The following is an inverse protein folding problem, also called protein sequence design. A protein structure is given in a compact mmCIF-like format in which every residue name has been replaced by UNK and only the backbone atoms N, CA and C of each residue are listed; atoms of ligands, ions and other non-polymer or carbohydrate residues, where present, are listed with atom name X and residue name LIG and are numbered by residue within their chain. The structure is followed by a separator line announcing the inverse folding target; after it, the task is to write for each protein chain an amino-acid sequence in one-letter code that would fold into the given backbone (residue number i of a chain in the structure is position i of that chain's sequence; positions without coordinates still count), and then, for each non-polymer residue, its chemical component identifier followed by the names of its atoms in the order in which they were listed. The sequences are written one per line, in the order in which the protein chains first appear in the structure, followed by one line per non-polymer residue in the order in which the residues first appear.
data_IF_275941423323
#
_entry.id   IF_275941423323
#
_cell.length_a   1.000
_cell.length_b   1.000
_cell.length_c   1.000
_cell.angle_alpha   90.00
_cell.angle_beta   90.00
_cell.angle_gamma   90.00
#
_symmetry.space_group_name_H-M   'P 1'
#
loop_
_entity.id
_entity.type
_entity.pdbx_description
1 polymer ?
#
# COMPACT_ATOMS: atom_id res chain seq x y z
N UNK A 1 17.02 56.79 -30.12
CA UNK A 1 16.00 56.22 -30.65
C UNK A 1 14.70 55.77 -30.47
N UNK A 2 13.46 55.76 -30.94
CA UNK A 2 12.13 55.89 -30.42
C UNK A 2 12.38 54.36 -29.09
N UNK A 3 11.53 54.50 -28.12
CA UNK A 3 11.13 53.12 -27.09
C UNK A 3 10.56 52.04 -28.41
N UNK A 4 10.89 51.00 -28.49
CA UNK A 4 10.67 49.90 -28.89
C UNK A 4 8.84 49.42 -28.86
N UNK A 5 8.43 50.28 -27.56
CA UNK A 5 6.84 50.05 -27.48
C UNK A 5 6.55 51.10 -26.73
N UNK A 6 4.99 51.73 -27.25
CA UNK A 6 4.49 53.10 -26.83
C UNK A 6 4.60 52.96 -25.28
N UNK A 7 4.59 54.18 -24.44
CA UNK A 7 4.48 54.04 -23.04
C UNK A 7 3.26 53.47 -22.45
N UNK A 8 2.07 53.90 -22.99
CA UNK A 8 0.90 53.58 -23.11
C UNK A 8 0.86 52.08 -22.65
N UNK A 9 1.05 51.22 -23.95
CA UNK A 9 0.66 50.09 -24.34
C UNK A 9 1.51 49.14 -22.81
N UNK A 10 2.94 49.81 -22.64
CA UNK A 10 3.91 49.26 -21.65
C UNK A 10 2.81 49.47 -20.14
N UNK A 11 2.41 50.18 -19.96
CA UNK A 11 2.16 50.30 -18.75
C UNK A 11 0.31 49.51 -18.35
N UNK A 12 -0.08 49.14 -19.72
CA UNK A 12 -1.19 48.50 -19.71
C UNK A 12 -1.13 46.99 -20.00
N UNK A 13 0.18 46.94 -20.02
CA UNK A 13 0.63 44.94 -19.77
C UNK A 13 0.99 45.15 -18.35
N UNK A 14 1.56 45.93 -17.98
CA UNK A 14 1.87 45.82 -16.57
C UNK A 14 0.50 45.89 -15.39
N UNK A 15 -0.09 46.68 -15.31
CA UNK A 15 -1.39 46.57 -14.82
C UNK A 15 -2.36 45.20 -15.32
N UNK A 16 -2.36 44.80 -16.51
CA UNK A 16 -3.21 43.27 -17.04
C UNK A 16 -2.69 42.53 -16.45
N UNK A 17 -1.29 41.96 -16.58
CA UNK A 17 -0.48 40.91 -16.46
C UNK A 17 0.42 40.64 -15.04
N UNK A 18 0.40 42.07 -14.87
CA UNK A 18 1.88 41.80 -13.77
C UNK A 18 0.97 42.56 -12.44
N UNK A 19 -0.09 42.95 -12.79
CA UNK A 19 -1.24 43.32 -11.27
C UNK A 19 -0.26 44.41 -10.71
N UNK A 20 0.48 45.40 -11.47
CA UNK A 20 1.85 46.38 -11.13
C UNK A 20 1.15 47.83 -11.37
N UNK A 21 1.42 48.48 -10.58
CA UNK A 21 0.73 50.25 -11.12
C UNK A 21 1.63 50.85 -11.26
N UNK A 22 2.55 51.28 -12.41
CA UNK A 22 3.34 52.10 -12.71
C UNK A 22 3.40 53.90 -12.31
N UNK A 23 3.91 53.74 -11.47
CA UNK A 23 4.06 55.60 -11.13
C UNK A 23 4.76 56.38 -11.64
N UNK A 24 5.48 56.18 -12.22
CA UNK A 24 6.70 56.31 -13.58
C UNK A 24 6.42 56.10 -14.39
N UNK A 25 6.68 57.02 -15.81
CA UNK A 25 7.10 56.81 -17.46
C UNK A 25 7.66 55.46 -17.63
N UNK A 26 7.31 54.76 -18.93
CA UNK A 26 8.20 53.53 -18.96
C UNK A 26 9.27 54.02 -19.58
N UNK A 27 10.34 53.49 -18.65
CA UNK A 27 12.14 54.02 -19.34
C UNK A 27 12.34 53.20 -20.31
N UNK A 28 11.24 52.45 -21.47
CA UNK A 28 11.97 52.67 -22.94
C UNK A 28 12.31 50.91 -23.21
N UNK A 29 12.51 49.93 -22.44
CA UNK A 29 12.78 49.15 -22.91
C UNK A 29 12.41 47.77 -22.01
N UNK A 30 11.58 46.78 -22.46
CA UNK A 30 10.77 45.42 -21.80
C UNK A 30 11.89 45.30 -21.18
N UNK A 31 13.34 44.72 -21.29
CA UNK A 31 13.49 44.22 -20.06
C UNK A 31 14.42 45.06 -19.07
N UNK A 32 14.30 46.60 -19.12
CA UNK A 32 14.57 47.41 -18.17
C UNK A 32 14.12 47.40 -16.87
N UNK A 33 14.28 47.54 -15.58
CA UNK A 33 13.72 47.34 -14.10
C UNK A 33 12.47 48.59 -14.73
N UNK A 34 11.60 48.47 -14.01
CA UNK A 34 10.21 49.62 -13.74
C UNK A 34 9.48 49.94 -12.70
N UNK A 35 9.66 50.68 -12.08
CA UNK A 35 9.36 50.51 -10.52
C UNK A 35 7.59 50.56 -10.67
N UNK A 36 7.36 49.72 -9.60
CA UNK A 36 5.96 49.77 -9.47
C UNK A 36 5.44 49.33 -8.61
N UNK A 37 4.20 49.89 -8.19
CA UNK A 37 3.30 49.25 -6.86
C UNK A 37 2.69 48.31 -7.26
N UNK A 38 2.94 47.01 -6.53
CA UNK A 38 1.84 45.89 -6.44
C UNK A 38 0.72 45.96 -6.26
N UNK A 39 -0.52 45.36 -7.21
CA UNK A 39 -1.94 45.79 -6.58
C UNK A 39 -1.95 45.44 -5.40
N UNK A 40 -2.19 43.95 -5.10
CA UNK A 40 -2.44 42.84 -4.49
C UNK A 40 -1.43 43.26 -2.81
N UNK A 41 -0.27 43.24 -2.80
CA UNK A 41 0.70 43.69 -1.65
C UNK A 41 0.68 44.68 -1.29
N UNK A 42 0.72 45.79 -2.53
CA UNK A 42 1.37 47.54 -1.78
C UNK A 42 2.58 47.20 -2.00
N UNK A 43 3.73 46.40 -1.91
CA UNK A 43 5.24 46.80 -2.38
C UNK A 43 5.48 47.65 -3.31
N UNK A 44 6.70 48.22 -3.08
CA UNK A 44 7.47 48.64 -4.49
C UNK A 44 8.14 47.56 -4.71
N UNK A 45 8.29 47.22 -5.89
CA UNK A 45 8.81 46.46 -6.69
C UNK A 45 9.46 46.46 -8.29
N UNK A 46 10.22 46.52 -8.96
CA UNK A 46 11.18 46.66 -10.15
C UNK A 46 11.04 45.28 -11.16
N UNK A 47 10.12 45.13 -11.29
CA UNK A 47 9.73 43.85 -12.53
C UNK A 47 10.14 44.59 -13.76
N UNK A 48 10.44 43.74 -14.76
CA UNK A 48 10.36 44.15 -15.91
C UNK A 48 9.50 44.07 -17.03
N UNK A 49 8.89 44.47 -17.92
CA UNK A 49 7.41 44.23 -18.75
C UNK A 49 8.21 43.01 -19.42
N UNK A 50 9.41 42.35 -19.89
CA UNK A 50 9.37 40.96 -20.52
C UNK A 50 9.30 40.09 -19.96
N UNK A 51 9.34 39.75 -18.45
CA UNK A 51 9.54 39.01 -17.65
C UNK A 51 7.40 38.95 -17.37
N UNK A 52 7.19 39.47 -17.24
CA UNK A 52 5.27 39.94 -17.05
C UNK A 52 4.82 39.34 -17.90
N UNK A 53 5.21 39.95 -19.54
CA UNK A 53 4.60 39.42 -20.51
C UNK A 53 5.13 37.85 -21.01
N UNK A 54 6.01 37.29 -20.78
CA UNK A 54 6.32 35.65 -20.37
C UNK A 54 5.51 35.15 -19.11
N UNK A 55 4.90 36.01 -18.53
CA UNK A 55 4.12 34.92 -17.57
C UNK A 55 4.96 34.39 -16.14
N UNK A 56 6.20 35.08 -15.95
CA UNK A 56 6.89 34.80 -15.01
C UNK A 56 6.51 35.82 -13.51
N UNK A 57 5.50 36.91 -13.98
CA UNK A 57 4.60 37.84 -12.74
C UNK A 57 5.56 38.94 -12.56
N UNK A 58 4.80 40.12 -11.96
CA UNK A 58 5.94 41.07 -11.42
C UNK A 58 6.38 41.27 -9.97
N UNK A 59 5.93 40.19 -9.17
CA UNK A 59 6.66 40.42 -7.76
C UNK A 59 7.09 39.04 -7.25
N UNK A 60 8.34 39.39 -6.83
CA UNK A 60 8.95 38.43 -6.19
C UNK A 60 8.20 37.61 -5.00
N UNK A 61 7.40 38.68 -4.08
CA UNK A 61 6.96 38.45 -2.41
C UNK A 61 5.54 37.56 -2.87
N UNK A 62 4.71 38.16 -4.33
CA UNK A 62 3.87 37.18 -4.49
C UNK A 62 3.94 36.28 -5.18
N UNK A 63 5.22 35.64 -5.81
CA UNK A 63 5.34 34.45 -6.36
C UNK A 63 5.16 33.34 -5.62
N UNK A 64 5.07 32.26 -6.46
CA UNK A 64 5.07 30.83 -5.74
C UNK A 64 6.30 30.17 -5.04
N UNK A 65 7.03 31.09 -5.19
CA UNK A 65 8.26 30.53 -4.58
C UNK A 65 8.92 31.22 -4.05
N UNK A 66 7.96 32.98 -3.19
CA UNK A 66 8.41 34.00 -2.45
C UNK A 66 9.22 33.27 -1.28
N UNK A 67 9.79 34.42 -1.03
CA UNK A 67 10.73 34.07 0.43
C UNK A 67 10.07 33.96 1.42
N UNK A 68 9.76 33.25 2.69
CA UNK A 68 8.60 33.00 3.50
C UNK A 68 9.29 33.67 5.05
N UNK A 69 9.17 34.19 5.16
CA UNK A 69 9.20 34.45 6.68
C UNK A 69 9.28 33.70 8.10
N UNK A 70 10.05 33.26 8.41
CA UNK A 70 10.49 31.83 9.64
C UNK A 70 9.31 32.11 10.50
N UNK A 71 8.91 32.89 10.98
CA UNK A 71 7.66 33.14 11.77
C UNK A 71 6.36 32.39 11.65
N UNK A 72 6.10 32.99 10.90
CA UNK A 72 4.58 32.68 9.69
C UNK A 72 4.55 31.16 9.16
N UNK A 73 6.24 30.72 8.85
CA UNK A 73 6.23 29.30 8.45
C UNK A 73 5.92 28.39 9.79
N UNK A 74 6.54 28.75 10.63
CA UNK A 74 6.46 28.24 12.06
C UNK A 74 5.13 28.30 12.37
N UNK A 75 4.29 29.29 12.10
CA UNK A 75 3.00 29.44 13.22
C UNK A 75 1.94 28.33 12.17
N UNK A 76 2.37 28.05 10.65
CA UNK A 76 1.83 27.20 9.78
C UNK A 76 1.95 25.70 10.14
N UNK A 77 3.53 25.73 10.54
CA UNK A 77 3.90 24.10 11.01
C UNK A 77 2.75 23.86 12.06
N UNK A 78 2.53 24.78 13.13
CA UNK A 78 2.36 24.22 14.47
C UNK A 78 0.66 24.19 14.43
N UNK A 79 -0.05 25.24 13.23
CA UNK A 79 -1.51 25.05 13.17
C UNK A 79 -1.69 23.45 12.16
N UNK A 80 -0.62 22.92 11.60
CA UNK A 80 -0.69 21.87 10.82
C UNK A 80 -0.08 20.30 11.86
N UNK A 81 -0.09 20.48 13.24
CA UNK A 81 0.40 19.56 14.50
C UNK A 81 1.65 19.51 14.12
N UNK A 82 2.56 20.34 14.33
CA UNK A 82 3.95 20.20 14.15
C UNK A 82 4.74 21.28 14.62
N UNK A 83 4.92 20.88 15.49
CA UNK A 83 6.86 22.00 16.35
C UNK A 83 7.71 22.24 15.69
N UNK A 84 7.81 22.89 15.34
CA UNK A 84 9.37 23.04 14.66
C UNK A 84 11.06 23.02 15.87
N UNK A 85 12.17 21.91 15.50
CA UNK A 85 13.34 22.08 16.51
C UNK A 85 14.17 22.67 16.04
N UNK A 86 14.53 23.20 14.82
CA UNK A 86 15.36 23.70 14.38
C UNK A 86 14.92 25.14 13.20
N UNK A 87 16.04 25.68 12.81
CA UNK A 87 15.51 27.18 12.40
C UNK A 87 15.24 26.72 11.03
N UNK A 88 14.27 27.53 10.59
CA UNK A 88 13.64 27.61 8.79
C UNK A 88 14.88 27.70 7.94
N UNK A 89 15.59 26.92 7.25
CA UNK A 89 16.02 26.79 6.22
C UNK A 89 15.51 27.04 4.89
N UNK A 90 14.54 27.36 4.87
CA UNK A 90 13.49 27.35 3.16
C UNK A 90 12.53 26.38 3.39
N UNK A 91 11.42 26.82 2.42
CA UNK A 91 10.59 25.97 2.47
C UNK A 91 10.53 24.54 1.85
N UNK A 92 11.13 24.28 1.04
CA UNK A 92 11.58 22.78 0.04
C UNK A 92 12.58 22.05 0.54
N UNK A 93 13.07 22.59 1.94
CA UNK A 93 14.23 21.97 2.71
C UNK A 93 13.49 20.75 3.76
N UNK A 94 14.07 19.84 4.14
CA UNK A 94 13.53 18.74 5.78
C UNK A 94 13.94 19.87 6.17
N UNK A 95 12.78 20.37 6.97
CA UNK A 95 12.69 21.10 8.20
C UNK A 95 12.31 20.06 10.00
N UNK A 96 13.40 19.59 10.39
CA UNK A 96 13.35 19.15 11.78
C UNK A 96 11.99 19.71 12.54
N UNK A 97 11.18 19.05 12.81
CA UNK A 97 10.16 19.07 13.65
C UNK A 97 9.44 17.91 14.30
N UNK A 98 8.47 17.76 15.40
CA UNK A 98 7.91 17.23 16.77
C UNK A 98 6.52 17.04 16.13
N UNK A 99 6.31 15.83 15.76
CA UNK A 99 4.42 15.74 15.86
C UNK A 99 3.73 16.23 17.00
N UNK A 100 2.35 16.74 17.14
CA UNK A 100 1.84 17.66 18.49
C UNK A 100 1.31 15.94 18.67
N UNK A 101 0.64 15.41 17.59
CA UNK A 101 -0.49 13.82 18.28
C UNK A 101 -0.02 12.70 18.61
N UNK A 102 1.41 12.40 18.03
CA UNK A 102 1.87 11.09 18.20
C UNK A 102 3.62 11.58 18.89
N UNK A 103 4.27 12.75 18.92
CA UNK A 103 5.27 13.32 19.42
C UNK A 103 6.72 12.41 18.72
N UNK A 104 6.21 11.91 17.37
CA UNK A 104 7.22 11.92 16.32
C UNK A 104 8.45 12.90 16.15
N UNK A 105 9.77 12.24 15.94
CA UNK A 105 10.52 13.45 15.65
C UNK A 105 10.59 13.09 13.80
N UNK A 106 10.41 14.12 13.39
CA UNK A 106 10.56 13.79 11.70
C UNK A 106 10.89 15.55 11.22
N UNK A 107 11.53 14.80 9.63
CA UNK A 107 11.76 16.44 9.11
C UNK A 107 10.81 16.33 7.75
N UNK A 108 9.66 16.63 8.04
CA UNK A 108 9.05 17.07 6.50
C UNK A 108 9.33 18.46 5.98
N UNK A 109 8.47 18.77 4.99
CA UNK A 109 9.05 19.80 4.34
C UNK A 109 8.02 20.75 3.94
N UNK A 110 8.02 22.42 4.53
CA UNK A 110 6.90 23.10 4.60
C UNK A 110 6.08 22.75 3.95
N UNK A 111 6.61 22.98 2.30
CA UNK A 111 5.49 22.95 1.38
C UNK A 111 4.53 22.09 1.04
N UNK A 112 5.16 20.95 1.42
CA UNK A 112 4.29 19.39 2.06
C UNK A 112 3.64 19.33 2.70
N UNK A 113 3.88 19.94 3.91
CA UNK A 113 2.99 20.20 5.39
C UNK A 113 1.50 21.02 5.04
N UNK A 114 2.21 22.07 4.31
CA UNK A 114 0.97 23.38 4.00
C UNK A 114 0.43 22.67 3.05
N UNK A 115 0.51 21.99 1.71
CA UNK A 115 -0.20 21.14 0.74
C UNK A 115 -1.24 20.88 1.25
N UNK A 116 -2.28 20.04 0.13
CA UNK A 116 -3.58 19.65 0.39
C UNK A 116 -3.36 18.05 1.15
N UNK A 117 -2.25 17.32 0.88
CA UNK A 117 -1.81 16.31 1.91
C UNK A 117 -1.05 16.40 2.62
N UNK A 118 -0.75 17.94 3.77
CA UNK A 118 -0.11 17.77 4.64
C UNK A 118 -0.02 17.13 6.04
N UNK A 119 1.08 16.42 6.62
CA UNK A 119 0.47 15.95 8.15
C UNK A 119 1.86 14.94 8.73
N UNK A 120 1.78 13.88 9.66
CA UNK A 120 2.98 13.70 10.07
C UNK A 120 2.94 12.03 9.35
N UNK A 121 3.76 11.74 8.63
CA UNK A 121 3.97 10.68 7.95
C UNK A 121 3.91 9.24 8.46
N UNK A 122 3.75 9.51 9.87
CA UNK A 122 3.69 8.22 10.97
C UNK A 122 2.28 8.22 11.44
N UNK A 123 1.42 9.41 11.47
CA UNK A 123 0.03 9.45 12.25
C UNK A 123 -0.88 9.62 10.76
N UNK A 124 -0.78 9.62 9.34
CA UNK A 124 -1.73 8.79 8.45
C UNK A 124 -1.57 7.50 8.51
N UNK A 125 -2.87 6.84 8.07
CA UNK A 125 -3.56 5.51 8.54
C UNK A 125 -2.45 4.08 7.83
N UNK A 126 -1.47 4.31 6.59
CA UNK A 126 -0.58 3.86 5.95
C UNK A 126 1.35 4.23 6.19
N UNK A 127 1.38 5.12 6.78
CA UNK A 127 2.58 5.55 7.68
C UNK A 127 3.40 4.35 7.78
N UNK A 128 4.94 4.14 7.69
CA UNK A 128 5.66 2.85 8.30
C UNK A 128 5.17 2.31 9.63
N UNK A 129 4.36 3.06 10.49
CA UNK A 129 4.24 2.60 11.40
C UNK A 129 5.16 3.41 12.54
N UNK A 130 5.10 3.76 13.57
CA UNK A 130 5.97 4.08 14.78
C UNK A 130 6.76 2.51 14.44
N UNK A 131 8.10 2.51 14.50
CA UNK A 131 9.28 1.14 15.05
C UNK A 131 8.93 0.53 16.33
N UNK A 132 8.89 1.58 17.28
CA UNK A 132 8.71 0.99 19.19
C UNK A 132 7.23 0.49 18.65
N UNK A 133 5.89 1.72 18.40
CA UNK A 133 5.20 0.60 18.88
C UNK A 133 4.90 -0.78 17.48
N UNK A 134 5.59 -0.46 16.39
CA UNK A 134 5.40 -1.91 15.98
C UNK A 134 6.02 -3.35 17.07
N UNK A 135 7.06 -2.68 17.58
CA UNK A 135 7.67 -3.48 18.22
C UNK A 135 6.73 -4.52 19.06
N UNK A 136 6.46 -3.05 19.98
CA UNK A 136 5.40 -3.56 21.23
C UNK A 136 4.16 -4.72 20.61
N UNK A 137 3.26 -4.34 19.55
CA UNK A 137 2.54 -5.20 18.75
C UNK A 137 2.82 -6.47 18.63
N UNK A 138 3.92 -6.54 18.19
CA UNK A 138 4.65 -7.75 17.65
C UNK A 138 4.91 -8.47 19.00
N UNK A 139 5.51 -7.97 19.98
CA UNK A 139 5.69 -8.94 21.45
C UNK A 139 4.17 -9.16 22.12
N UNK A 140 3.19 -8.40 21.61
CA UNK A 140 1.88 -8.52 22.68
C UNK A 140 1.59 -9.47 21.97
N UNK A 141 1.34 -10.00 21.13
CA UNK A 141 0.91 -11.39 20.78
C UNK A 141 1.89 -12.16 20.15
N UNK A 142 3.10 -12.27 20.91
CA UNK A 142 3.95 -13.29 21.18
C UNK A 142 4.63 -13.61 20.30
N UNK A 143 5.26 -12.59 19.21
CA UNK A 143 6.77 -12.57 18.47
C UNK A 143 8.01 -11.65 18.64
N UNK A 144 9.01 -11.83 19.17
CA UNK A 144 9.83 -11.08 18.85
C UNK A 144 10.73 -10.94 17.76
N UNK A 145 10.60 -9.78 17.18
CA UNK A 145 11.64 -9.24 15.66
C UNK A 145 12.82 -9.45 15.80
N UNK A 146 13.37 -10.18 14.80
CA UNK A 146 14.59 -10.59 14.40
C UNK A 146 15.03 -9.71 13.54
N UNK A 147 14.96 -8.62 13.39
CA UNK A 147 15.49 -7.51 12.48
C UNK A 147 14.62 -6.40 12.31
N UNK A 148 14.98 -4.97 12.01
CA UNK A 148 14.63 -3.96 12.17
C UNK A 148 13.08 -3.63 10.90
N UNK A 149 12.40 -2.76 11.68
CA UNK A 149 10.90 -2.68 11.46
C UNK A 149 10.73 -1.68 10.09
N UNK A 150 10.60 -2.35 8.94
CA UNK A 150 10.44 -1.41 7.57
C UNK A 150 9.03 -0.83 7.23
N UNK A 151 7.98 -1.97 7.06
CA UNK A 151 6.65 -0.98 7.19
C UNK A 151 5.33 -2.38 7.60
N UNK A 152 4.25 -1.86 7.52
CA UNK A 152 3.32 -2.62 7.94
C UNK A 152 3.11 -4.16 7.36
N UNK A 153 3.27 -3.65 6.22
CA UNK A 153 3.20 -4.67 4.98
C UNK A 153 4.02 -5.96 4.83
N UNK A 154 5.03 -5.38 4.91
CA UNK A 154 6.67 -6.71 4.26
C UNK A 154 6.33 -7.73 5.09
N UNK A 155 6.85 -8.46 4.93
CA UNK A 155 7.13 -9.59 5.97
C UNK A 155 8.43 -9.41 7.06
N UNK A 156 8.08 -9.90 8.23
CA UNK A 156 8.68 -9.34 9.14
C UNK A 156 9.61 -10.37 9.66
N UNK A 157 11.00 -11.07 9.79
CA UNK A 157 11.12 -12.41 10.30
C UNK A 157 11.23 -11.73 11.75
N UNK A 158 10.31 -12.83 12.51
CA UNK A 158 10.42 -13.08 14.02
C UNK A 158 10.33 -14.11 14.42
N UNK A 159 10.98 -14.26 15.78
CA UNK A 159 10.87 -15.56 16.49
C UNK A 159 9.37 -15.89 17.25
N UNK A 160 8.41 -16.68 16.97
CA UNK A 160 7.55 -16.66 17.71
C UNK A 160 7.80 -17.27 19.24
N UNK A 161 7.33 -16.78 20.00
CA UNK A 161 8.02 -17.38 21.30
C UNK A 161 6.71 -18.61 22.14
N UNK A 162 5.82 -18.78 21.14
CA UNK A 162 5.20 -19.96 21.52
C UNK A 162 5.79 -21.15 21.09
N UNK A 163 5.89 -21.52 19.46
CA UNK A 163 6.55 -22.82 19.20
C UNK A 163 7.87 -22.66 18.89
N UNK A 164 8.87 -21.47 19.46
CA UNK A 164 10.22 -21.11 18.94
C UNK A 164 10.38 -21.33 18.10
N UNK A 165 9.96 -21.57 16.64
CA UNK A 165 9.91 -21.53 15.30
C UNK A 165 10.16 -19.90 14.81
N UNK A 166 10.98 -19.86 13.69
CA UNK A 166 11.48 -18.52 13.26
C UNK A 166 10.01 -18.23 12.31
N UNK A 167 9.10 -17.12 12.34
CA UNK A 167 8.62 -17.03 10.91
C UNK A 167 8.59 -15.21 10.14
N UNK A 168 7.56 -14.83 9.25
CA UNK A 168 7.90 -13.59 8.78
C UNK A 168 6.34 -13.39 8.93
N UNK A 169 5.42 -13.29 9.69
CA UNK A 169 4.14 -12.24 9.65
C UNK A 169 4.41 -11.14 9.17
N UNK A 170 3.32 -10.51 8.83
CA UNK A 170 3.08 -9.39 8.43
C UNK A 170 2.37 -8.43 9.56
N UNK A 171 2.67 -7.02 10.07
CA UNK A 171 2.29 -6.13 11.14
C UNK A 171 1.16 -5.82 10.69
N UNK A 172 0.50 -5.94 9.52
CA UNK A 172 -1.34 -5.62 9.21
C UNK A 172 -2.07 -6.97 9.83
N UNK A 173 -1.63 -8.08 9.29
CA UNK A 173 -1.95 -9.43 9.86
C UNK A 173 -2.35 -9.82 11.16
N UNK A 174 -0.84 -9.20 11.88
CA UNK A 174 -1.00 -9.59 13.55
C UNK A 174 -2.33 -8.35 14.42
N UNK A 175 -2.17 -7.23 13.30
CA UNK A 175 -3.00 -6.22 14.22
C UNK A 175 -4.48 -6.51 13.75
N UNK A 176 -4.50 -7.77 12.54
CA UNK A 176 -6.52 -8.04 12.32
C UNK A 176 -6.50 -9.02 12.48
N UNK A 177 -5.47 -10.66 12.99
CA UNK A 177 -5.96 -11.04 13.04
C UNK A 177 -5.49 -11.90 14.55
N UNK A 178 -4.36 -11.11 14.90
CA UNK A 178 -3.52 -11.48 16.20
C UNK A 178 -2.55 -12.79 16.23
N UNK A 179 -2.35 -13.69 16.95
CA UNK A 179 -1.74 -15.15 16.41
C UNK A 179 -1.49 -15.15 15.26
N UNK A 180 -1.20 -14.95 14.28
CA UNK A 180 -0.78 -15.61 12.85
C UNK A 180 0.77 -16.22 12.77
N UNK A 181 1.26 -17.24 13.75
CA UNK A 181 2.35 -17.94 13.53
C UNK A 181 1.79 -18.72 12.23
N UNK A 182 2.64 -18.99 11.20
CA UNK A 182 2.35 -20.16 10.42
C UNK A 182 2.25 -21.68 10.94
N UNK A 183 3.48 -21.78 12.16
CA UNK A 183 3.67 -23.09 12.65
C UNK A 183 2.45 -23.49 13.88
N UNK A 184 2.42 -22.52 14.42
CA UNK A 184 1.12 -22.28 15.47
C UNK A 184 -0.16 -22.76 14.86
N UNK A 185 -0.57 -21.48 14.01
CA UNK A 185 -2.14 -21.72 13.17
C UNK A 185 -2.68 -23.01 12.99
N UNK A 186 -3.51 -23.10 13.98
CA UNK A 186 -4.23 -24.51 13.32
C UNK A 186 -5.57 -24.58 12.55
N UNK A 187 -5.19 -23.61 11.72
CA UNK A 187 -5.70 -23.91 9.76
C UNK A 187 -5.14 -24.57 9.04
N UNK A 188 -5.02 -25.08 8.28
CA UNK A 188 -4.45 -26.15 7.16
C UNK A 188 -4.65 -27.34 8.05
N UNK A 189 -3.96 -28.16 7.13
CA UNK A 189 -3.65 -29.60 7.48
C UNK A 189 -2.86 -30.10 8.23
N UNK A 190 -3.25 -30.74 9.47
CA UNK A 190 -2.19 -31.32 10.29
C UNK A 190 -1.53 -32.21 9.95
N UNK A 191 0.17 -31.94 9.29
CA UNK A 191 0.72 -33.24 9.27
C UNK A 191 0.50 -34.45 9.76
N UNK A 192 0.57 -34.46 11.49
CA UNK A 192 1.07 -35.77 12.37
C UNK A 192 -0.27 -36.04 12.55
N UNK A 193 -1.87 -35.69 12.19
CA UNK A 193 -2.88 -35.89 12.71
C UNK A 193 -3.72 -36.60 11.55
N UNK A 194 -4.47 -37.78 12.04
CA UNK A 194 -5.37 -38.63 10.88
C UNK A 194 -5.65 -37.43 9.63
N UNK A 195 -6.28 -37.27 8.48
CA UNK A 195 -6.09 -36.85 7.53
C UNK A 195 -7.18 -37.98 6.46
N UNK A 196 -7.84 -37.30 5.49
CA UNK A 196 -8.94 -38.11 4.37
C UNK A 196 -8.74 -37.47 3.17
N UNK A 197 -8.36 -37.81 1.92
CA UNK A 197 -8.65 -37.00 0.96
C UNK A 197 -9.73 -37.78 0.21
N UNK A 198 -10.21 -36.81 -0.45
CA UNK A 198 -12.21 -36.93 -1.22
C UNK A 198 -11.49 -36.65 -2.48
N UNK A 199 -12.75 -37.23 -3.55
CA UNK A 199 -12.78 -36.72 -4.59
C UNK A 199 -14.27 -36.60 -4.74
N UNK A 200 -14.43 -35.44 -5.73
CA UNK A 200 -15.92 -34.81 -5.86
C UNK A 200 -15.94 -34.69 -7.30
N UNK A 201 -17.35 -34.40 -7.28
CA UNK A 201 -17.88 -34.64 -8.56
C UNK A 201 -18.76 -33.13 -8.59
N UNK A 202 -18.83 -32.21 -9.95
CA UNK A 202 -20.00 -31.45 -9.58
C UNK A 202 -20.61 -31.56 -11.41
N UNK A 203 -21.89 -31.83 -11.11
CA UNK A 203 -22.53 -32.13 -12.68
C UNK A 203 -22.86 -31.00 -13.51
N UNK A 204 -22.85 -29.57 -13.20
CA UNK A 204 -23.50 -28.56 -14.11
C UNK A 204 -21.95 -27.76 -14.83
N UNK A 205 -21.43 -27.96 -13.98
CA UNK A 205 -20.09 -27.79 -14.25
C UNK A 205 -18.83 -28.29 -14.98
N UNK A 206 -19.29 -29.79 -15.38
CA UNK A 206 -18.33 -30.63 -15.57
C UNK A 206 -16.92 -30.61 -15.12
N UNK A 207 -16.96 -30.99 -13.75
CA UNK A 207 -16.08 -31.13 -13.19
C UNK A 207 -15.55 -31.86 -11.92
N UNK A 208 -14.19 -32.54 -11.83
CA UNK A 208 -13.79 -32.63 -10.62
C UNK A 208 -12.88 -32.80 -10.08
N UNK A 209 -12.99 -32.62 -8.86
CA UNK A 209 -11.68 -32.21 -7.72
C UNK A 209 -11.40 -33.20 -6.65
N UNK A 210 -10.51 -33.18 -6.59
CA UNK A 210 -9.32 -33.58 -5.24
C UNK A 210 -9.20 -33.28 -4.35
N UNK A 211 -9.34 -33.27 -3.04
CA UNK A 211 -9.38 -32.35 -2.22
C UNK A 211 -8.57 -33.16 -0.86
N UNK A 212 -7.68 -32.52 -0.04
CA UNK A 212 -7.48 -33.17 1.70
C UNK A 212 -8.34 -32.34 2.73
N UNK A 213 -8.96 -32.70 3.69
CA UNK A 213 -9.17 -32.22 4.88
C UNK A 213 -8.46 -33.21 5.99
N UNK A 214 -8.24 -32.48 7.42
CA UNK A 214 -7.92 -33.15 8.44
C UNK A 214 -9.12 -33.95 8.96
N UNK A 215 -9.53 -35.25 10.13
CA UNK A 215 -10.21 -35.56 10.58
C UNK A 215 -10.99 -34.82 12.03
N UNK A 216 -9.60 -34.15 12.15
CA UNK A 216 -10.03 -33.58 13.35
C UNK A 216 -10.30 -31.80 13.36
N UNK A 217 -10.81 -31.55 12.24
CA UNK A 217 -11.10 -30.44 11.88
C UNK A 217 -12.27 -29.71 12.78
N UNK A 218 -12.77 -28.44 12.77
CA UNK A 218 -13.71 -28.07 13.42
C UNK A 218 -15.09 -28.08 11.89
N UNK A 219 -14.28 -27.59 11.11
CA UNK A 219 -15.63 -28.09 9.92
C UNK A 219 -15.54 -28.88 9.24
N UNK A 220 -16.19 -29.78 8.14
CA UNK A 220 -16.25 -30.52 7.54
C UNK A 220 -16.17 -29.94 6.11
N UNK A 221 -15.20 -30.07 5.38
CA UNK A 221 -14.55 -29.27 4.36
C UNK A 221 -15.83 -30.44 3.10
N UNK A 222 -16.07 -31.22 3.09
CA UNK A 222 -16.64 -32.11 2.20
C UNK A 222 -18.36 -31.73 2.54
N UNK A 223 -18.70 -31.86 3.36
CA UNK A 223 -20.15 -31.19 3.77
C UNK A 223 -20.59 -29.52 3.16
N UNK A 224 -19.00 -29.09 3.09
CA UNK A 224 -19.45 -27.47 2.73
C UNK A 224 -19.43 -27.30 1.55
N UNK A 225 -18.26 -28.44 0.64
CA UNK A 225 -18.60 -28.42 -0.84
C UNK A 225 -20.49 -28.89 -1.49
N UNK A 226 -20.42 -29.85 -0.96
CA UNK A 226 -22.00 -30.63 -0.93
C UNK A 226 -23.22 -29.54 -0.76
N UNK A 227 -22.68 -28.04 -0.02
CA UNK A 227 -23.63 -27.22 0.04
C UNK A 227 -23.69 -26.30 -1.30
N UNK A 228 -22.77 -26.85 -2.46
CA UNK A 228 -22.84 -25.83 -3.50
C UNK A 228 -22.37 -26.96 -4.39
N UNK A 229 -23.25 -28.27 -4.92
CA UNK A 229 -23.39 -28.69 -5.62
C UNK A 229 -22.36 -29.57 -5.98
N UNK A 230 -21.61 -29.88 -5.24
CA UNK A 230 -20.43 -31.03 -5.54
C UNK A 230 -21.17 -32.31 -4.65
N UNK A 231 -20.41 -33.32 -5.23
CA UNK A 231 -21.32 -34.75 -5.01
C UNK A 231 -19.88 -35.77 -4.69
N UNK A 232 -19.64 -35.89 -3.63
CA UNK A 232 -18.70 -36.81 -2.84
C UNK A 232 -18.60 -38.13 -3.78
N UNK A 233 -17.50 -38.49 -4.56
CA UNK A 233 -17.76 -39.83 -5.01
C UNK A 233 -16.93 -40.90 -4.20
N UNK A 234 -15.43 -40.43 -4.02
CA UNK A 234 -14.88 -41.30 -2.67
C UNK A 234 -14.26 -40.23 -1.85
N UNK A 235 -13.83 -41.14 -0.41
CA UNK A 235 -13.73 -40.73 0.41
C UNK A 235 -12.19 -41.85 1.27
N UNK A 236 -11.08 -41.18 1.15
CA UNK A 236 -10.24 -41.96 1.39
C UNK A 236 -9.28 -41.75 3.06
N UNK A 237 -9.20 -42.49 3.89
CA UNK A 237 -8.24 -41.73 5.30
C UNK A 237 -7.05 -42.47 5.20
N UNK A 238 -6.55 -41.66 5.62
CA UNK A 238 -5.31 -41.74 6.27
C UNK A 238 -4.80 -41.99 7.50
N UNK A 239 -3.83 -42.06 7.85
CA UNK A 239 -3.18 -42.17 9.51
C UNK A 239 -2.51 -41.17 9.69
N UNK A 240 -1.76 -40.08 8.63
CA UNK A 240 -1.01 -38.82 8.73
C UNK A 240 -1.83 -37.98 7.47
N UNK A 241 -1.76 -37.06 7.96
CA UNK A 241 -1.96 -35.80 6.96
C UNK A 241 -0.90 -35.38 5.98
N UNK A 242 0.26 -35.95 6.11
CA UNK A 242 1.45 -35.47 5.44
C UNK A 242 1.05 -36.85 4.26
N UNK A 243 0.67 -37.75 4.87
CA UNK A 243 0.42 -38.84 3.32
C UNK A 243 -0.69 -38.85 2.99
N UNK A 244 -1.88 -38.53 3.45
CA UNK A 244 -3.13 -38.02 2.28
C UNK A 244 -2.31 -36.68 1.35
N UNK A 245 -2.07 -35.59 1.58
CA UNK A 245 -1.50 -34.30 1.10
C UNK A 245 0.09 -34.94 0.29
N UNK A 246 0.91 -35.74 0.77
CA UNK A 246 1.53 -36.38 -0.53
C UNK A 246 0.95 -37.40 -1.71
N UNK A 247 -0.30 -37.77 -1.16
CA UNK A 247 -1.32 -38.78 -2.36
C UNK A 247 -2.16 -37.44 -3.53
N UNK A 248 -1.99 -36.26 -2.76
CA UNK A 248 -3.04 -35.31 -3.47
C UNK A 248 -2.46 -34.92 -4.29
N UNK A 249 -1.32 -34.39 -3.83
CA UNK A 249 -0.36 -33.96 -4.61
C UNK A 249 0.37 -34.13 -5.76
N UNK A 250 0.65 -35.71 -5.49
CA UNK A 250 1.83 -36.62 -5.99
C UNK A 250 -0.11 -37.01 -7.62
N UNK A 251 -1.40 -36.37 -7.44
CA UNK A 251 -2.20 -36.99 -8.37
C UNK A 251 -2.31 -35.68 -9.34
N UNK A 252 -2.34 -34.93 -8.47
CA UNK A 252 -2.47 -33.42 -9.47
C UNK A 252 -1.28 -33.01 -10.48
N UNK A 253 -0.22 -32.76 -9.72
CA UNK A 253 1.70 -33.23 -10.49
C UNK A 253 1.27 -34.14 -12.00
N UNK A 254 1.23 -35.06 -11.59
CA UNK A 254 1.05 -35.87 -12.87
C UNK A 254 -0.20 -35.59 -13.51
N UNK A 255 -1.25 -35.35 -12.95
CA UNK A 255 -2.37 -34.63 -14.27
C UNK A 255 -1.55 -33.88 -14.57
N UNK A 256 -1.36 -32.08 -14.20
CA UNK A 256 -0.82 -31.02 -14.41
C UNK A 256 0.28 -31.42 -15.52
N UNK A 257 1.37 -32.58 -15.57
CA UNK A 257 2.30 -32.90 -16.42
C UNK A 257 1.48 -33.46 -17.69
N UNK A 258 0.31 -34.20 -17.77
CA UNK A 258 -0.32 -34.75 -18.84
C UNK A 258 -0.92 -33.65 -19.42
N UNK A 259 -1.11 -32.39 -18.67
CA UNK A 259 -1.44 -31.26 -19.92
C UNK A 259 -2.79 -30.69 -19.15
N UNK A 260 -3.35 -31.43 -18.28
CA UNK A 260 -4.18 -30.63 -17.44
C UNK A 260 -4.00 -29.52 -16.14
N UNK A 261 -4.94 -28.72 -16.91
CA UNK A 261 -4.91 -27.46 -16.54
C UNK A 261 -5.78 -26.94 -15.15
N UNK A 262 -5.98 -26.22 -14.92
CA UNK A 262 -6.71 -25.87 -13.65
C UNK A 262 -8.10 -25.54 -14.14
N UNK A 263 -9.01 -26.18 -14.30
CA UNK A 263 -10.62 -26.21 -15.25
C UNK A 263 -11.49 -24.83 -14.69
N UNK A 264 -11.85 -24.52 -13.22
CA UNK A 264 -12.46 -23.77 -12.62
C UNK A 264 -11.73 -22.73 -12.41
N UNK A 265 -12.06 -21.22 -12.50
CA UNK A 265 -11.75 -20.03 -11.84
C UNK A 265 -12.04 -19.75 -10.88
N UNK A 266 -11.62 -18.89 -9.73
CA UNK A 266 -12.35 -18.11 -9.04
C UNK A 266 -13.75 -17.55 -8.74
N UNK A 267 -13.99 -17.05 -9.72
CA UNK A 267 -15.68 -16.74 -9.94
C UNK A 267 -16.78 -17.78 -10.08
N UNK A 268 -15.99 -19.08 -10.20
CA UNK A 268 -17.33 -19.81 -10.46
C UNK A 268 -17.09 -21.16 -8.63
N UNK A 269 -16.10 -20.97 -8.15
CA UNK A 269 -15.39 -21.40 -7.26
C UNK A 269 -15.34 -20.50 -5.99
N UNK A 270 -16.47 -19.44 -5.02
CA UNK A 270 -16.24 -18.54 -4.13
C UNK A 270 -15.83 -19.22 -3.12
N UNK A 271 -16.14 -20.09 -2.67
CA UNK A 271 -15.66 -20.83 -1.36
C UNK A 271 -14.52 -21.95 -1.53
N UNK A 272 -13.49 -21.15 -2.75
CA UNK A 272 -12.27 -21.42 -2.47
C UNK A 272 -12.03 -23.01 -3.23
N UNK A 273 -10.35 -23.25 -3.28
CA UNK A 273 -9.93 -24.71 -3.68
C UNK A 273 -10.36 -24.86 -5.54
N UNK A 274 -10.34 -23.74 -6.28
CA UNK A 274 -10.21 -23.95 -7.70
C UNK A 274 -9.32 -24.63 -8.37
N UNK A 275 -8.07 -24.11 -7.50
CA UNK A 275 -6.72 -25.03 -8.05
C UNK A 275 -6.61 -26.45 -8.31
N UNK A 276 -7.18 -27.02 -7.60
CA UNK A 276 -7.23 -28.65 -7.54
C UNK A 276 -8.80 -29.17 -8.36
N UNK A 277 -9.02 -28.44 -9.19
CA UNK A 277 -10.46 -28.67 -10.16
C UNK A 277 -9.71 -29.21 -11.90
N UNK A 278 -10.36 -30.21 -12.33
CA UNK A 278 -10.23 -30.46 -13.77
C UNK A 278 -11.61 -31.11 -14.22
N UNK A 279 -11.79 -30.87 -15.81
CA UNK A 279 -12.62 -31.29 -17.00
C UNK A 279 -12.61 -32.47 -16.26
N UNK A 280 -14.46 -32.87 -16.02
CA UNK A 280 -14.46 -34.36 -15.86
C UNK A 280 -15.05 -35.08 -17.24
N UNK A 281 -14.66 -34.81 -18.26
CA UNK A 281 -14.86 -35.04 -19.58
C UNK A 281 -13.31 -35.95 -20.21
N UNK A 282 -12.12 -35.20 -19.57
CA UNK A 282 -11.05 -35.57 -19.66
C UNK A 282 -10.36 -36.66 -18.79
N UNK A 283 -10.87 -36.08 -17.75
CA UNK A 283 -9.91 -36.38 -16.14
C UNK A 283 -11.37 -37.22 -15.69
N UNK A 284 -11.56 -38.73 -15.45
CA UNK A 284 -12.72 -39.16 -14.74
C UNK A 284 -12.42 -39.11 -13.12
N UNK A 285 -13.56 -39.42 -12.69
CA UNK A 285 -12.70 -39.58 -11.12
C UNK A 285 -11.80 -40.92 -10.56
N UNK A 286 -12.15 -41.88 -11.54
CA UNK A 286 -11.61 -42.88 -11.43
C UNK A 286 -10.51 -42.73 -11.47
N UNK A 287 -9.63 -41.95 -12.12
CA UNK A 287 -8.21 -41.64 -12.59
C UNK A 287 -8.04 -40.72 -11.44
N UNK A 288 -8.45 -39.57 -10.62
CA UNK A 288 -8.06 -38.97 -9.28
C UNK A 288 -7.71 -40.30 -8.51
N UNK A 289 -8.78 -41.62 -8.19
CA UNK A 289 -9.07 -42.49 -7.07
C UNK A 289 -7.66 -43.48 -7.00
N UNK A 290 -7.46 -43.54 -8.32
CA UNK A 290 -6.53 -44.98 -8.26
C UNK A 290 -5.40 -45.08 -7.90
N UNK A 291 -4.44 -43.69 -7.68
CA UNK A 291 -3.50 -43.61 -6.61
C UNK A 291 -3.43 -43.49 -5.41
N UNK A 292 -4.76 -42.89 -5.11
CA UNK A 292 -4.87 -42.85 -3.70
C UNK A 292 -5.38 -43.76 -2.95
N UNK A 293 -6.03 -44.93 -3.69
CA UNK A 293 -5.87 -46.21 -3.24
C UNK A 293 -4.73 -46.99 -2.67
N UNK A 294 -3.56 -47.11 -3.95
CA UNK A 294 -2.68 -47.74 -3.64
C UNK A 294 -1.46 -47.61 -3.00
N UNK A 295 -1.74 -46.46 -2.47
CA UNK A 295 -0.82 -45.31 -1.46
C UNK A 295 -1.31 -45.56 -0.11
N UNK A 296 -2.33 -46.62 -0.19
CA UNK A 296 -3.26 -46.77 1.56
C UNK A 296 -2.43 -47.55 2.07
#
# INVERSE_FOLDING_TARGET
MPPSIPANVAASDMRRLGKAEPPEPYPGRAREPWMCRHIPCQQGIYPNRNNVMTGQGACIWCAPNAPKNPDEAKAAMLERGFIVLVDFLGTGKPWLSQCVAARHIVAPRYDNVTGRNGGCRFCKRYGPGDPHEAVADMRAVGFRPLEPFKNIASPWLSLCERCRKTSTPRLNNVRTRGECCQHCARYGLDPGAPARVYVLSHAEYGAVKIGVTGLRTREDRVARFRGHGWMPFTQIDFATGADAYRVEQSVIRRLRIEGHGVFLGDGQMPIGGYKETFDATTVSVERLVAPAEAER
#
